data_IF_296514328859
#
_entry.id   IF_296514328859
#
_cell.length_a   1.000
_cell.length_b   1.000
_cell.length_c   1.000
_cell.angle_alpha   90.00
_cell.angle_beta   90.00
_cell.angle_gamma   90.00
#
_symmetry.space_group_name_H-M   'P 1'
#
loop_
_entity.id
_entity.type
_entity.pdbx_description
1 polymer ?
#
# COMPACT_ATOMS: atom_id res chain seq x y z
N UNK A 1 1.15 38.40 -8.17
CA UNK A 1 2.02 37.11 -8.28
C UNK A 1 1.54 35.87 -7.73
N UNK A 2 0.66 35.39 -8.25
CA UNK A 2 -0.23 34.33 -7.30
C UNK A 2 0.85 33.26 -7.04
N UNK A 3 1.05 32.62 -5.71
CA UNK A 3 1.59 32.42 -4.24
C UNK A 3 0.23 31.14 -4.80
N UNK A 4 1.38 30.03 -5.64
CA UNK A 4 0.63 28.57 -5.61
C UNK A 4 1.30 27.77 -4.72
N UNK A 5 1.40 28.03 -3.55
CA UNK A 5 2.15 27.05 -2.46
C UNK A 5 1.49 27.29 -1.11
N UNK A 6 -0.13 26.59 -0.96
CA UNK A 6 -0.72 26.84 0.15
C UNK A 6 -1.36 25.82 0.65
N UNK A 7 -1.42 24.81 -0.62
CA UNK A 7 -3.10 24.12 -0.62
C UNK A 7 -2.68 22.38 -1.15
N UNK A 8 -0.66 21.80 -0.77
CA UNK A 8 -0.61 20.88 -0.54
C UNK A 8 -0.38 20.32 0.87
N UNK A 9 -1.61 20.25 1.48
CA UNK A 9 -1.84 19.72 2.58
C UNK A 9 -2.06 18.10 2.25
N UNK A 10 -1.01 17.33 1.94
CA UNK A 10 -1.27 16.11 2.70
C UNK A 10 -2.12 15.29 2.62
N UNK A 11 -3.31 15.33 2.12
CA UNK A 11 -4.40 14.28 1.73
C UNK A 11 -3.66 13.46 0.49
N UNK A 12 -2.73 12.50 0.41
CA UNK A 12 -3.34 11.14 -0.07
C UNK A 12 -4.38 10.82 -0.53
N UNK A 13 -4.90 11.55 -1.49
CA UNK A 13 -6.60 11.43 -2.28
C UNK A 13 -6.14 10.35 -3.61
N UNK A 14 -6.11 8.85 -3.13
CA UNK A 14 -5.81 8.36 -3.86
C UNK A 14 -7.17 7.85 -4.95
N UNK A 15 -6.65 7.98 -6.20
CA UNK A 15 -7.63 7.56 -7.19
C UNK A 15 -8.56 6.29 -7.22
N UNK A 16 -9.54 6.07 -7.32
CA UNK A 16 -10.24 5.08 -7.39
C UNK A 16 -9.90 4.03 -7.81
N UNK A 17 -9.12 4.14 -9.06
CA UNK A 17 -8.13 3.02 -9.63
C UNK A 17 -7.03 2.69 -8.86
N UNK A 18 -6.35 3.06 -8.14
CA UNK A 18 -5.58 2.98 -6.98
C UNK A 18 -5.84 2.86 -6.21
N UNK A 19 -7.19 3.25 -5.45
CA UNK A 19 -7.33 1.98 -4.49
C UNK A 19 -7.82 0.85 -4.51
N UNK A 20 -8.52 0.39 -5.93
CA UNK A 20 -8.81 -0.93 -6.56
C UNK A 20 -7.23 -1.86 -6.89
N UNK A 21 -6.31 -1.01 -6.79
CA UNK A 21 -5.10 -1.74 -7.14
C UNK A 21 -4.12 -2.05 -6.05
N UNK A 22 -4.74 -0.95 -5.14
CA UNK A 22 -4.23 -1.25 -3.52
C UNK A 22 -5.04 -2.33 -2.53
N UNK A 23 -5.71 -2.82 -2.52
CA UNK A 23 -7.12 -3.52 -1.92
C UNK A 23 -6.92 -4.89 -2.61
N UNK A 24 -6.62 -5.01 -4.09
CA UNK A 24 -6.09 -6.13 -4.70
C UNK A 24 -4.54 -6.61 -4.21
N UNK A 25 -3.48 -5.72 -4.06
CA UNK A 25 -2.18 -6.66 -3.74
C UNK A 25 -1.91 -6.37 -2.02
N UNK A 26 -3.13 -5.90 -1.48
CA UNK A 26 -3.57 -6.20 0.13
C UNK A 26 -3.76 -7.70 0.44
N UNK A 27 -4.81 -7.83 -0.51
CA UNK A 27 -5.77 -9.55 -0.23
C UNK A 27 -4.78 -10.62 -0.99
N UNK A 28 -3.97 -10.12 -1.74
CA UNK A 28 -2.92 -11.20 -2.39
C UNK A 28 -1.40 -11.17 -1.31
N UNK A 29 -1.16 -10.03 -0.93
CA UNK A 29 -0.11 -9.78 -0.09
C UNK A 29 -0.82 -11.03 1.22
N UNK A 30 -1.84 -10.45 1.97
CA UNK A 30 -1.94 -11.36 2.89
C UNK A 30 -2.05 -12.88 2.63
N UNK A 31 -3.04 -13.29 1.33
CA UNK A 31 -2.64 -14.51 0.93
C UNK A 31 -1.39 -15.24 0.96
N UNK A 32 -0.87 -14.77 0.69
CA UNK A 32 0.88 -15.72 0.27
C UNK A 32 1.47 -15.25 1.28
N UNK A 33 1.45 -14.68 2.27
CA UNK A 33 2.21 -14.62 3.62
C UNK A 33 1.44 -15.35 4.78
N UNK A 34 0.44 -16.39 4.41
CA UNK A 34 -0.80 -16.63 5.30
C UNK A 34 -1.14 -15.79 6.58
N UNK A 35 -1.55 -14.39 6.10
CA UNK A 35 -2.47 -13.72 7.20
C UNK A 35 -3.46 -13.53 6.84
N UNK A 36 -4.23 -13.86 8.19
CA UNK A 36 -5.63 -14.29 8.21
C UNK A 36 -6.66 -13.22 9.41
N UNK A 37 -8.05 -13.24 8.42
CA UNK A 37 -8.62 -12.16 9.03
C UNK A 37 -8.19 -12.21 10.80
N UNK A 38 -7.90 -12.77 11.73
CA UNK A 38 -7.97 -12.75 13.11
C UNK A 38 -6.47 -12.26 13.29
N UNK A 39 -5.84 -12.06 12.75
CA UNK A 39 -4.02 -11.51 12.88
C UNK A 39 -4.54 -9.95 12.14
N UNK A 40 -5.03 -8.86 12.81
CA UNK A 40 -5.14 -7.57 12.82
C UNK A 40 -3.79 -7.15 12.75
N UNK A 41 -2.92 -7.17 13.43
CA UNK A 41 -1.57 -6.70 13.76
C UNK A 41 -0.76 -6.99 12.17
N UNK A 42 -0.74 -8.57 12.18
CA UNK A 42 -0.53 -8.74 10.74
C UNK A 42 -0.61 -8.15 9.10
N UNK A 43 -2.32 -7.96 9.09
CA UNK A 43 -2.89 -7.42 8.41
C UNK A 43 -2.76 -5.67 7.85
N UNK A 44 -2.36 -5.10 9.17
CA UNK A 44 -2.19 -3.72 9.85
C UNK A 44 -0.93 -3.44 9.31
N UNK A 45 0.45 -4.74 9.23
CA UNK A 45 1.88 -4.05 8.44
C UNK A 45 1.94 -4.35 7.42
N UNK A 46 0.82 -5.34 6.44
CA UNK A 46 0.70 -5.15 4.91
C UNK A 46 0.04 -3.90 4.64
N UNK A 47 -0.77 -3.98 5.36
CA UNK A 47 -1.89 -2.40 4.62
C UNK A 47 -0.88 -1.15 4.62
N UNK A 48 -0.66 -0.87 6.06
CA UNK A 48 0.77 0.31 5.84
C UNK A 48 1.68 0.32 4.94
N UNK A 49 2.02 -1.19 4.93
CA UNK A 49 3.47 -1.04 3.88
C UNK A 49 2.82 -1.01 2.10
N UNK A 50 1.53 -1.45 2.39
CA UNK A 50 0.84 -1.02 0.24
C UNK A 50 0.84 0.36 0.35
N UNK A 51 0.31 1.00 1.25
CA UNK A 51 0.34 2.12 1.45
C UNK A 51 1.11 3.59 1.18
N UNK A 52 2.58 2.59 2.20
CA UNK A 52 3.81 3.80 1.89
C UNK A 52 3.93 3.56 0.22
N UNK A 53 3.97 2.53 -0.09
CA UNK A 53 4.53 2.72 -1.49
C UNK A 53 3.54 2.97 -2.56
N UNK A 54 2.34 2.82 -2.41
CA UNK A 54 1.71 3.72 -3.09
C UNK A 54 1.79 5.00 -3.11
N UNK A 55 2.20 5.75 -1.92
CA UNK A 55 2.05 7.07 -1.60
C UNK A 55 3.47 7.53 -2.56
N UNK A 56 4.38 6.80 -2.80
CA UNK A 56 5.76 6.76 -3.49
C UNK A 56 5.47 7.10 -5.12
N UNK A 57 4.29 6.39 -5.81
CA UNK A 57 3.69 6.86 -6.87
C UNK A 57 3.46 5.21 -7.69
N UNK A 58 3.32 4.03 -6.74
CA UNK A 58 3.66 2.96 -7.35
C UNK A 58 1.79 2.18 -7.44
N UNK A 59 1.07 2.64 -8.11
CA UNK A 59 -0.24 2.04 -8.47
C UNK A 59 -0.68 0.78 -9.17
N UNK A 60 0.55 -0.07 -9.50
CA UNK A 60 0.41 -1.24 -10.11
C UNK A 60 0.31 -2.54 -8.90
N UNK A 61 -0.87 -3.18 -8.98
CA UNK A 61 -1.31 -4.29 -7.69
C UNK A 61 -0.23 -5.68 -7.67
N UNK A 62 -0.02 -5.37 -8.93
CA UNK A 62 1.26 -6.91 -8.91
C UNK A 62 2.96 -6.25 -8.50
N UNK A 63 3.22 -5.21 -8.79
CA UNK A 63 4.91 -4.35 -8.35
C UNK A 63 4.03 -4.26 -6.84
N UNK A 64 3.20 -3.63 -6.46
CA UNK A 64 3.11 -3.49 -4.62
C UNK A 64 3.06 -4.56 -4.11
N UNK A 65 2.31 -5.90 -4.50
CA UNK A 65 2.45 -7.18 -3.83
C UNK A 65 3.74 -7.57 -3.83
N UNK A 66 4.35 -7.81 -4.87
CA UNK A 66 5.79 -8.07 -5.07
C UNK A 66 6.55 -7.67 -4.42
N UNK A 67 6.47 -6.06 -4.24
CA UNK A 67 7.41 -5.68 -3.41
C UNK A 67 7.34 -5.82 -1.90
N UNK A 68 6.12 -6.02 -1.54
CA UNK A 68 6.04 -6.39 0.36
C UNK A 68 6.12 -7.93 0.75
N UNK A 69 6.01 -8.86 -0.31
CA UNK A 69 6.44 -10.17 -0.41
C UNK A 69 8.32 -10.23 -0.40
N UNK A 70 8.62 -9.57 -1.17
CA UNK A 70 10.40 -9.15 -1.44
C UNK A 70 10.65 -8.58 0.46
N UNK A 71 10.37 -7.70 0.71
CA UNK A 71 10.35 -7.19 2.16
C UNK A 71 10.69 -8.14 3.37
N UNK A 72 9.23 -8.81 3.16
CA UNK A 72 8.74 -9.79 4.48
C UNK A 72 10.16 -10.68 4.43
N UNK A 73 10.53 -11.45 3.30
CA UNK A 73 11.81 -12.17 2.66
C UNK A 73 13.26 -11.97 3.48
N UNK A 74 12.97 -10.13 3.90
CA UNK A 74 14.27 -10.18 3.89
C UNK A 74 14.23 -9.82 5.88
N UNK A 75 13.23 -9.14 5.83
CA UNK A 75 12.87 -9.41 7.61
C UNK A 75 13.11 -10.42 8.69
N UNK A 76 12.99 -11.67 7.55
CA UNK A 76 13.03 -12.97 8.34
C UNK A 76 14.21 -13.51 8.49
#
# INVERSE_FOLDING_TARGET
MTTIHSQLESHTVFEPEALGAMSQAFHDACNALHIFAGDEHGRQVVATRIIDLASTGVIDAKALRDRVLMEARTAA
#
